data_IF_691798735864
#
_entry.id   IF_691798735864
#
_cell.length_a   1.000
_cell.length_b   1.000
_cell.length_c   1.000
_cell.angle_alpha   90.00
_cell.angle_beta   90.00
_cell.angle_gamma   90.00
#
_symmetry.space_group_name_H-M   'P 1'
#
loop_
_entity.id
_entity.type
_entity.pdbx_description
1 polymer ?
#
# COMPACT_ATOMS: atom_id res chain seq x y z
N UNK A 1 4.22 -1.74 -29.12
CA UNK A 1 2.59 -1.53 -29.50
C UNK A 1 2.60 -2.08 -31.18
N UNK A 2 3.29 -2.21 -31.78
CA UNK A 2 2.65 -2.30 -33.85
C UNK A 2 2.16 -3.48 -33.55
N UNK A 3 2.59 -4.64 -33.06
CA UNK A 3 2.23 -5.68 -33.37
C UNK A 3 0.80 -5.67 -32.84
N UNK A 4 0.74 -5.18 -31.48
CA UNK A 4 -0.74 -5.70 -30.84
C UNK A 4 -1.71 -4.70 -31.37
N UNK A 5 -1.51 -3.38 -32.51
CA UNK A 5 -2.08 -3.12 -33.35
C UNK A 5 -2.06 -3.53 -34.67
N UNK A 6 -1.80 -4.67 -35.00
CA UNK A 6 -1.86 -5.24 -36.02
C UNK A 6 -2.53 -6.11 -36.27
N UNK A 7 -2.57 -7.05 -34.66
CA UNK A 7 -3.66 -8.48 -34.06
C UNK A 7 -4.57 -8.24 -33.77
N UNK A 8 -4.57 -7.35 -32.86
CA UNK A 8 -6.18 -6.74 -32.39
C UNK A 8 -7.47 -6.29 -33.42
N UNK A 9 -8.58 -7.02 -33.42
CA UNK A 9 -9.49 -5.98 -33.72
C UNK A 9 -10.60 -5.60 -32.87
N UNK A 10 -11.50 -5.01 -33.31
CA UNK A 10 -12.38 -4.17 -32.50
C UNK A 10 -13.21 -5.22 -31.92
N UNK A 11 -13.33 -6.24 -31.87
CA UNK A 11 -13.82 -7.56 -31.65
C UNK A 11 -13.37 -8.26 -30.02
N UNK A 12 -11.79 -7.69 -30.11
CA UNK A 12 -11.48 -8.27 -28.71
C UNK A 12 -10.90 -7.31 -27.95
N UNK A 13 -11.60 -7.17 -26.38
CA UNK A 13 -11.65 -6.50 -25.44
C UNK A 13 -10.46 -6.53 -24.87
N UNK A 14 -9.33 -5.83 -24.81
CA UNK A 14 -8.08 -5.16 -24.12
C UNK A 14 -7.98 -5.00 -23.02
N UNK A 15 -7.58 -5.24 -21.79
CA UNK A 15 -6.96 -4.57 -20.84
C UNK A 15 -5.24 -5.02 -20.37
N UNK A 16 -4.66 -3.66 -20.70
CA UNK A 16 -3.39 -3.81 -20.73
C UNK A 16 -2.71 -2.84 -19.12
N UNK A 17 -1.94 -3.40 -18.49
CA UNK A 17 -1.59 -3.16 -17.18
C UNK A 17 -0.02 -2.48 -17.43
N UNK A 18 0.40 -1.57 -16.79
CA UNK A 18 1.76 -1.43 -17.08
C UNK A 18 2.48 -0.04 -16.00
N UNK A 19 3.52 0.02 -16.32
CA UNK A 19 3.90 0.93 -15.30
C UNK A 19 4.10 2.80 -16.39
N UNK A 20 3.63 3.48 -15.68
CA UNK A 20 3.61 4.27 -16.40
C UNK A 20 4.79 5.06 -17.55
N UNK A 21 5.68 4.81 -17.19
CA UNK A 21 7.50 5.16 -17.86
C UNK A 21 7.33 4.22 -18.66
N UNK A 22 7.33 3.10 -18.02
CA UNK A 22 7.39 2.03 -19.29
C UNK A 22 6.48 2.15 -20.73
N UNK A 23 5.23 2.54 -19.83
CA UNK A 23 4.28 2.84 -20.91
C UNK A 23 4.71 3.84 -21.93
N UNK A 24 5.36 5.26 -21.13
CA UNK A 24 5.47 6.54 -22.14
C UNK A 24 6.60 6.07 -23.01
N UNK A 25 7.97 5.19 -22.78
CA UNK A 25 8.44 4.84 -23.42
C UNK A 25 8.39 3.84 -24.66
N UNK A 26 7.79 3.30 -24.38
CA UNK A 26 6.94 3.11 -25.50
C UNK A 26 6.47 3.31 -26.48
N UNK A 27 5.58 4.52 -26.04
CA UNK A 27 4.19 5.31 -26.75
C UNK A 27 5.42 5.86 -27.92
N UNK A 28 6.59 6.83 -26.96
CA UNK A 28 7.31 7.51 -27.76
C UNK A 28 8.25 6.98 -29.26
N UNK A 29 8.48 5.71 -28.51
CA UNK A 29 9.62 5.10 -29.62
C UNK A 29 8.94 4.41 -30.65
N UNK A 30 7.38 3.96 -30.58
CA UNK A 30 7.13 3.21 -31.13
C UNK A 30 5.67 3.99 -31.74
N UNK A 31 4.44 3.60 -31.30
CA UNK A 31 3.39 4.70 -31.50
C UNK A 31 2.15 4.18 -30.18
N UNK A 32 1.13 4.51 -30.32
CA UNK A 32 -0.04 4.25 -28.72
C UNK A 32 -1.11 3.24 -29.78
N UNK A 33 -1.38 2.94 -28.51
CA UNK A 33 -2.40 1.32 -29.11
C UNK A 33 -3.69 2.20 -29.90
N UNK A 34 -4.00 1.81 -30.59
CA UNK A 34 -4.97 2.58 -31.36
C UNK A 34 -6.68 2.04 -31.10
N UNK A 35 -7.18 3.58 -31.31
CA UNK A 35 -8.61 3.22 -30.27
C UNK A 35 -8.43 2.80 -28.78
N UNK A 36 -7.46 3.09 -28.14
CA UNK A 36 -7.19 2.73 -26.95
C UNK A 36 -7.94 3.82 -26.19
N UNK A 37 -8.10 3.91 -24.73
CA UNK A 37 -8.75 4.94 -23.27
C UNK A 37 -7.63 4.65 -22.76
N UNK A 38 -6.71 5.22 -22.09
CA UNK A 38 -5.32 5.32 -21.19
C UNK A 38 -5.77 6.21 -19.85
N UNK A 39 -5.89 5.22 -19.11
CA UNK A 39 -6.44 5.41 -17.54
C UNK A 39 -5.23 5.56 -16.69
N UNK A 40 -4.51 6.82 -15.74
CA UNK A 40 -3.59 6.69 -14.60
C UNK A 40 -3.95 6.66 -13.37
N UNK A 41 -3.39 5.95 -12.54
CA UNK A 41 -3.95 5.88 -11.19
C UNK A 41 -2.97 7.04 -10.65
N UNK A 42 -3.69 7.74 -10.31
CA UNK A 42 -3.37 9.06 -8.94
C UNK A 42 -3.24 8.71 -7.93
N UNK A 43 -2.31 9.30 -6.51
CA UNK A 43 -2.09 9.41 -5.83
C UNK A 43 -3.52 9.26 -4.97
N UNK A 44 -3.80 8.00 -4.11
CA UNK A 44 -4.79 8.15 -2.90
C UNK A 44 -5.16 9.40 -2.08
N UNK A 45 -5.87 10.71 -2.16
CA UNK A 45 -6.36 11.38 -1.82
C UNK A 45 -6.04 11.22 -0.29
N UNK A 46 -5.92 12.03 0.74
CA UNK A 46 -6.09 11.86 2.12
C UNK A 46 -7.15 11.63 2.46
N UNK A 47 -8.60 11.87 2.05
CA UNK A 47 -9.62 11.79 2.87
C UNK A 47 -9.95 10.21 2.51
N UNK A 48 -10.12 9.91 0.96
CA UNK A 48 -9.92 8.46 0.63
C UNK A 48 -9.23 7.75 1.58
N UNK A 49 -7.71 8.08 1.72
CA UNK A 49 -7.12 7.03 3.19
C UNK A 49 -7.89 6.97 4.29
N UNK A 50 -8.27 8.37 5.65
CA UNK A 50 -8.79 8.64 6.31
C UNK A 50 -10.06 7.62 6.26
N UNK A 51 -11.27 7.74 4.93
CA UNK A 51 -12.09 7.08 5.15
C UNK A 51 -12.09 5.51 5.23
N UNK A 52 -10.84 5.22 4.31
CA UNK A 52 -10.82 3.69 4.46
C UNK A 52 -10.14 2.99 6.01
N UNK A 53 -8.96 3.12 6.51
CA UNK A 53 -8.67 3.12 7.44
C UNK A 53 -9.74 3.59 9.03
N UNK A 54 -11.13 4.74 8.93
CA UNK A 54 -11.77 4.87 9.64
C UNK A 54 -12.78 3.24 10.28
N UNK A 55 -12.94 2.65 8.61
CA UNK A 55 -13.21 1.38 9.12
C UNK A 55 -12.52 0.31 9.07
N UNK A 56 -11.45 0.71 9.51
CA UNK A 56 -9.82 -0.87 9.63
C UNK A 56 -10.22 -1.61 11.01
N UNK A 57 -10.84 -0.70 11.97
CA UNK A 57 -10.92 -1.75 13.46
C UNK A 57 -12.22 -1.48 13.63
N UNK A 58 -12.21 -2.42 14.28
CA UNK A 58 -13.65 -2.86 15.33
C UNK A 58 -13.64 -1.22 16.07
N UNK A 59 -15.26 -0.82 16.58
CA UNK A 59 -15.70 -0.12 16.72
C UNK A 59 -15.23 -0.18 18.06
N UNK A 60 -14.86 0.79 19.04
CA UNK A 60 -14.51 1.09 20.60
C UNK A 60 -15.34 2.36 20.65
N UNK A 61 -15.65 2.38 22.65
CA UNK A 61 -16.81 3.19 23.24
C UNK A 61 -15.25 4.11 23.54
N UNK A 62 -15.50 5.72 23.55
CA UNK A 62 -14.38 6.52 23.90
C UNK A 62 -14.84 7.11 25.60
N UNK A 63 -13.99 7.53 25.98
CA UNK A 63 -14.07 7.97 27.61
C UNK A 63 -15.65 8.78 27.56
N UNK A 64 -15.95 9.47 26.03
CA UNK A 64 -17.11 10.38 26.06
C UNK A 64 -18.55 9.73 25.67
N UNK A 65 -18.19 8.42 25.69
CA UNK A 65 -19.41 7.30 24.82
C UNK A 65 -19.72 7.53 23.66
N UNK A 66 -18.64 8.19 22.94
CA UNK A 66 -18.47 8.23 21.34
C UNK A 66 -18.29 6.44 20.66
N UNK A 67 -18.75 6.56 19.69
CA UNK A 67 -18.06 5.11 18.87
C UNK A 67 -17.24 5.71 17.93
N UNK A 68 -15.65 5.68 17.66
CA UNK A 68 -14.84 5.55 17.52
C UNK A 68 -13.73 4.54 16.95
N UNK A 69 -12.90 4.73 16.21
CA UNK A 69 -11.80 3.20 16.17
C UNK A 69 -10.40 3.92 16.90
N UNK A 70 -9.52 2.92 16.95
CA UNK A 70 -8.00 2.80 17.26
C UNK A 70 -7.13 4.06 16.27
N UNK A 71 -8.10 4.36 15.31
CA UNK A 71 -7.33 5.25 13.66
C UNK A 71 -8.19 6.65 14.55
N UNK A 72 -8.97 7.21 15.09
CA UNK A 72 -9.30 8.19 15.60
C UNK A 72 -8.12 9.42 15.88
N UNK A 73 -7.34 9.19 16.41
CA UNK A 73 -6.61 10.06 16.80
C UNK A 73 -5.77 10.37 15.60
N UNK A 74 -5.46 9.55 15.26
CA UNK A 74 -4.22 9.47 13.91
C UNK A 74 -4.93 10.48 13.21
N UNK A 75 -6.19 9.99 12.37
CA UNK A 75 -7.35 10.77 11.57
C UNK A 75 -7.36 11.94 11.65
N UNK A 76 -7.25 12.60 13.04
CA UNK A 76 -7.68 13.74 13.44
C UNK A 76 -6.80 14.94 13.08
N UNK A 77 -5.22 14.34 13.66
CA UNK A 77 -3.77 14.15 13.50
C UNK A 77 -3.53 14.59 12.10
N UNK A 78 -3.97 13.73 11.16
CA UNK A 78 -3.36 14.17 10.03
C UNK A 78 -4.53 14.71 8.78
N UNK A 79 -5.36 15.28 9.08
CA UNK A 79 -5.82 16.58 9.06
C UNK A 79 -5.90 18.07 9.43
N UNK A 80 -5.39 17.70 10.86
CA UNK A 80 -5.11 19.39 11.63
C UNK A 80 -3.20 19.41 11.91
N UNK A 81 -2.84 18.99 11.34
CA UNK A 81 -1.43 19.20 11.45
C UNK A 81 -0.82 19.71 10.29
N UNK A 82 0.34 20.89 10.33
CA UNK A 82 0.71 21.31 9.34
C UNK A 82 1.69 20.62 8.94
N UNK A 83 2.14 21.22 7.54
CA UNK A 83 3.26 20.91 6.68
C UNK A 83 4.96 20.13 7.41
N UNK A 84 5.58 19.65 7.26
CA UNK A 84 6.63 19.22 7.85
C UNK A 84 6.51 18.60 9.23
N UNK A 85 5.67 18.59 9.50
CA UNK A 85 5.74 17.27 11.01
C UNK A 85 5.59 16.43 10.86
N UNK A 86 5.70 15.51 11.70
CA UNK A 86 5.34 13.64 11.45
C UNK A 86 4.07 13.59 10.20
N UNK A 87 2.98 13.99 10.81
CA UNK A 87 2.07 13.74 10.00
C UNK A 87 2.05 14.26 8.52
N UNK A 88 2.84 15.02 8.03
CA UNK A 88 3.13 15.29 6.71
C UNK A 88 4.33 13.85 6.16
N UNK A 89 4.99 13.32 6.88
CA UNK A 89 5.45 11.92 6.38
C UNK A 89 4.74 10.66 6.08
N UNK A 90 3.08 10.78 7.26
CA UNK A 90 2.33 9.89 6.92
C UNK A 90 1.30 10.02 5.73
N UNK A 91 1.22 11.42 5.89
CA UNK A 91 0.03 11.41 4.64
C UNK A 91 1.06 11.21 3.13
N UNK A 92 2.15 11.72 3.13
CA UNK A 92 2.98 11.14 1.90
C UNK A 92 2.72 9.61 1.48
N UNK A 93 3.04 8.95 2.94
CA UNK A 93 3.41 7.31 3.01
C UNK A 93 1.17 6.75 2.37
N UNK A 94 0.18 7.79 2.79
CA UNK A 94 -0.84 6.99 2.84
C UNK A 94 -1.12 7.35 1.45
N UNK A 95 -0.59 8.49 0.55
CA UNK A 95 -1.06 8.20 -1.17
C UNK A 95 -1.00 7.49 -1.77
N UNK A 96 -0.18 6.60 -1.46
CA UNK A 96 -0.09 4.48 -2.01
C UNK A 96 -0.73 3.99 -1.16
N UNK A 97 -1.75 3.06 -2.23
CA UNK A 97 -2.55 1.95 -1.81
C UNK A 97 -2.58 0.99 -1.18
N UNK A 98 -0.91 0.62 -1.89
CA UNK A 98 -0.36 -0.42 -0.83
C UNK A 98 -0.04 -0.05 0.79
N UNK A 99 0.50 1.13 0.83
CA UNK A 99 1.03 1.20 1.99
C UNK A 99 -0.30 1.34 2.74
N UNK A 100 -1.52 2.13 2.64
CA UNK A 100 -3.00 2.41 3.22
C UNK A 100 -3.37 0.55 3.32
N UNK A 101 -2.92 -0.19 2.67
CA UNK A 101 -3.45 -1.64 2.95
C UNK A 101 -2.41 -2.02 4.13
N UNK A 102 -1.22 -1.98 3.72
CA UNK A 102 -0.39 -2.21 5.06
C UNK A 102 -0.73 -1.62 6.29
N UNK A 103 -0.53 -0.18 6.55
CA UNK A 103 -0.94 0.53 7.66
C UNK A 103 -2.10 0.12 8.26
N UNK A 104 -3.47 -0.47 7.85
CA UNK A 104 -4.44 -1.00 8.34
C UNK A 104 -4.35 -2.73 8.82
N UNK A 105 -3.59 -3.27 7.80
CA UNK A 105 -2.93 -4.55 8.40
C UNK A 105 -2.01 -4.72 9.52
N UNK A 106 -1.62 -3.85 9.61
CA UNK A 106 -0.38 -3.47 10.88
C UNK A 106 -0.57 -2.81 11.96
N UNK A 107 -1.64 -2.00 11.84
CA UNK A 107 -2.38 -1.07 12.84
C UNK A 107 -4.01 -1.66 13.36
N UNK A 108 -3.91 -2.69 14.01
CA UNK A 108 -5.21 -3.20 14.01
C UNK A 108 -5.99 -2.80 15.32
N UNK A 109 -4.93 -2.41 16.67
CA UNK A 109 -5.04 -2.05 17.60
C UNK A 109 -4.88 -3.04 18.73
N UNK A 110 -4.15 -4.12 18.61
CA UNK A 110 -3.98 -5.08 19.47
C UNK A 110 -3.29 -4.41 20.98
N UNK A 111 -4.31 -4.80 22.10
CA UNK A 111 -3.56 -4.18 23.57
C UNK A 111 -2.14 -4.80 23.61
N UNK A 112 -1.84 -6.13 23.30
CA UNK A 112 -0.90 -6.75 23.69
C UNK A 112 0.05 -5.94 22.65
N UNK A 113 0.14 -5.34 22.00
CA UNK A 113 1.62 -4.93 21.23
C UNK A 113 1.47 -3.69 20.79
N UNK A 114 1.90 -2.53 21.40
CA UNK A 114 1.83 -0.84 21.40
C UNK A 114 2.31 -0.51 19.96
N UNK A 115 2.89 -1.39 19.40
CA UNK A 115 3.39 -1.44 17.87
C UNK A 115 2.40 -1.74 16.92
N UNK A 116 1.32 -2.35 17.44
CA UNK A 116 0.10 -2.38 16.33
C UNK A 116 -0.96 -1.28 16.63
N UNK A 117 -0.55 -0.20 17.55
CA UNK A 117 -1.62 0.95 17.74
C UNK A 117 -1.14 1.57 16.42
N UNK A 118 -2.12 2.43 15.88
CA UNK A 118 -1.80 3.34 15.19
C UNK A 118 -1.15 4.38 15.55
N UNK A 119 -1.18 5.20 16.83
CA UNK A 119 -0.47 6.71 17.28
C UNK A 119 1.33 6.23 17.36
N UNK A 120 1.62 5.08 17.03
CA UNK A 120 3.05 4.75 17.04
C UNK A 120 3.65 5.36 15.92
N UNK A 121 2.64 5.30 15.03
CA UNK A 121 3.33 6.06 13.12
C UNK A 121 3.98 7.46 13.69
N UNK A 122 3.67 8.25 14.60
CA UNK A 122 4.23 9.44 14.93
C UNK A 122 5.49 9.28 15.99
N UNK A 123 5.97 8.20 16.63
CA UNK A 123 6.75 8.32 17.42
C UNK A 123 8.04 8.94 16.57
N UNK A 124 9.07 9.40 17.27
CA UNK A 124 10.24 10.36 17.19
C UNK A 124 11.62 9.46 16.15
N UNK A 125 11.40 7.97 16.06
CA UNK A 125 11.73 7.39 14.83
C UNK A 125 11.26 7.27 13.76
N UNK A 126 10.04 8.23 13.57
CA UNK A 126 9.46 8.17 11.96
C UNK A 126 9.31 9.53 12.04
N UNK A 127 10.63 10.21 11.11
CA UNK A 127 10.61 11.82 10.76
C UNK A 127 10.67 11.38 9.27
N UNK A 128 10.24 10.50 8.48
CA UNK A 128 10.61 10.89 7.05
C UNK A 128 9.66 9.57 6.34
N UNK A 129 9.43 9.82 5.23
CA UNK A 129 8.49 8.77 4.62
C UNK A 129 8.81 7.52 4.66
N UNK A 130 10.17 7.50 4.43
CA UNK A 130 11.35 6.10 4.00
C UNK A 130 10.89 5.59 5.44
N UNK A 131 11.33 6.10 6.42
CA UNK A 131 11.05 5.19 7.65
C UNK A 131 9.89 4.44 7.87
N UNK A 132 8.68 4.81 7.57
CA UNK A 132 7.51 4.67 7.77
C UNK A 132 7.21 3.63 7.08
N UNK A 133 7.49 3.84 5.49
CA UNK A 133 7.08 2.64 4.61
C UNK A 133 8.19 1.26 4.77
N UNK A 134 9.49 1.51 5.42
CA UNK A 134 10.17 0.27 6.00
C UNK A 134 9.75 -0.01 6.74
N UNK A 135 8.98 0.32 8.26
CA UNK A 135 8.75 -0.25 9.04
C UNK A 135 7.07 -1.23 8.56
N UNK A 136 6.15 -0.16 7.65
CA UNK A 136 5.13 -0.97 7.58
C UNK A 136 5.46 -2.26 6.99
N UNK A 137 6.54 -2.13 5.53
CA UNK A 137 6.99 -3.45 5.00
C UNK A 137 7.58 -4.27 5.78
N UNK A 138 8.08 -4.32 6.74
CA UNK A 138 9.16 -5.12 8.18
C UNK A 138 8.16 -5.66 8.52
N UNK A 139 6.53 -5.25 9.47
CA UNK A 139 5.68 -5.06 10.18
C UNK A 139 4.65 -5.88 9.52
N UNK A 140 4.75 -5.76 8.48
CA UNK A 140 3.69 -6.55 7.60
C UNK A 140 3.33 -8.06 7.50
N UNK A 141 4.35 -9.05 7.52
CA UNK A 141 4.59 -10.01 7.37
C UNK A 141 4.32 -11.17 9.28
N UNK A 142 5.14 -10.17 10.18
CA UNK A 142 4.62 -10.50 11.29
C UNK A 142 2.86 -10.27 11.76
N UNK A 143 2.78 -9.41 10.81
CA UNK A 143 1.04 -8.91 11.31
C UNK A 143 0.06 -9.67 10.74
N UNK A 144 0.13 -10.19 9.35
CA UNK A 144 -0.69 -11.11 9.19
C UNK A 144 -0.34 -12.37 8.94
N UNK A 145 0.68 -13.07 9.34
CA UNK A 145 0.65 -14.44 9.64
C UNK A 145 1.37 -14.45 11.38
N UNK A 146 1.06 -13.63 12.29
CA UNK A 146 1.14 -14.13 13.91
C UNK A 146 -0.08 -15.04 14.20
N UNK A 147 0.39 -15.03 15.44
CA UNK A 147 -0.73 -16.05 15.83
C UNK A 147 -2.08 -15.69 15.88
N UNK A 148 -2.36 -14.40 16.00
CA UNK A 148 -3.84 -14.30 15.83
C UNK A 148 -4.71 -14.45 14.75
N UNK A 149 -3.92 -14.47 13.72
CA UNK A 149 -4.30 -14.36 12.22
C UNK A 149 -5.00 -15.89 11.25
N UNK A 150 -4.90 -16.82 12.44
CA UNK A 150 -5.77 -18.27 12.44
C UNK A 150 -5.15 -18.63 10.37
N UNK A 151 -3.75 -18.15 10.40
CA UNK A 151 -3.09 -18.66 9.46
C UNK A 151 -2.38 -19.79 10.05
N UNK A 152 -2.41 -21.60 8.89
CA UNK A 152 -1.39 -22.23 8.96
C UNK A 152 -0.05 -22.02 8.68
N UNK A 153 0.56 -21.26 8.77
CA UNK A 153 1.65 -20.31 8.55
C UNK A 153 2.21 -19.91 9.67
N UNK A 154 3.29 -20.12 10.34
CA UNK A 154 4.08 -18.71 10.91
C UNK A 154 4.58 -17.68 10.51
N UNK A 155 4.79 -16.50 10.98
CA UNK A 155 5.70 -15.16 10.04
C UNK A 155 6.48 -15.69 9.73
N UNK A 156 7.44 -16.57 10.06
CA UNK A 156 8.89 -17.18 9.88
C UNK A 156 8.70 -17.70 8.46
N UNK A 157 7.73 -18.82 8.64
CA UNK A 157 7.67 -19.73 7.48
C UNK A 157 7.35 -18.88 6.76
N UNK A 158 6.51 -17.88 6.27
CA UNK A 158 5.76 -17.12 5.56
C UNK A 158 6.71 -16.25 5.22
N UNK A 159 7.83 -15.43 5.39
CA UNK A 159 9.15 -14.83 5.20
C UNK A 159 10.11 -15.66 4.62
N UNK A 160 10.37 -16.40 4.80
CA UNK A 160 11.18 -17.82 4.23
C UNK A 160 11.16 -18.10 2.94
N UNK A 161 9.67 -18.47 2.69
CA UNK A 161 9.14 -18.70 1.24
C UNK A 161 9.13 -17.17 0.43
N UNK A 162 8.53 -16.58 0.80
CA UNK A 162 8.63 -15.12 0.39
C UNK A 162 10.18 -14.45 -0.32
N UNK A 163 11.02 -14.58 1.03
CA UNK A 163 12.50 -14.27 0.35
C UNK A 163 12.92 -15.32 -0.58
N UNK A 164 12.40 -16.13 -0.73
CA UNK A 164 12.88 -17.23 -1.54
C UNK A 164 12.24 -17.03 -3.01
N UNK A 165 10.74 -16.77 -3.26
CA UNK A 165 10.18 -15.91 -4.25
C UNK A 165 10.74 -14.94 -4.90
N UNK A 166 10.79 -14.09 -3.96
CA UNK A 166 11.43 -12.15 -4.26
C UNK A 166 12.95 -12.91 -5.13
N UNK A 167 13.90 -14.02 -4.36
CA UNK A 167 15.41 -14.16 -4.88
C UNK A 167 15.02 -14.73 -6.22
N UNK A 168 14.20 -15.83 -6.38
CA UNK A 168 13.50 -16.43 -7.97
C UNK A 168 13.08 -14.98 -9.19
N UNK A 169 12.34 -14.41 -8.89
CA UNK A 169 11.90 -13.35 -9.50
C UNK A 169 12.82 -12.28 -9.66
N UNK A 170 13.80 -11.82 -8.91
CA UNK A 170 15.13 -11.32 -8.96
C UNK A 170 16.29 -11.61 -10.34
N UNK A 171 16.25 -13.38 -10.17
CA UNK A 171 17.52 -13.80 -10.82
C UNK A 171 16.82 -14.17 -12.52
N UNK A 172 15.41 -14.40 -12.21
CA UNK A 172 15.01 -14.48 -13.41
C UNK A 172 14.19 -12.77 -14.37
N UNK A 173 14.04 -11.68 -13.50
CA UNK A 173 13.70 -10.56 -13.77
C UNK A 173 15.13 -9.85 -14.98
N UNK A 174 16.03 -10.82 -14.84
CA UNK A 174 17.36 -9.97 -15.69
C UNK A 174 17.08 -10.59 -16.71
N UNK A 175 16.57 -11.79 -16.80
CA UNK A 175 16.21 -12.05 -18.04
C UNK A 175 14.85 -11.38 -18.97
N UNK A 176 14.97 -10.94 -19.95
CA UNK A 176 13.92 -10.46 -21.23
C UNK A 176 12.84 -11.51 -21.36
N UNK A 177 11.40 -11.16 -21.05
CA UNK A 177 10.14 -11.64 -20.94
C UNK A 177 10.01 -11.29 -23.21
N UNK A 178 10.88 -12.82 -23.75
CA UNK A 178 11.15 -12.70 -25.43
C UNK A 178 9.36 -12.90 -25.56
#
# INVERSE_FOLDING_TARGET
MRRLNAELDQSTPLLLTSRTEEYADVVDSTDALTGSTVVELLPVALDTACAYLATAAPPLRTAEGELATVWAPVLDRLRCDPEGTPAAALRSVLSSPLMVAMARAVCDGSRDDPRRHPNHLFDERFRTQGQIEQHLLDAYIPAVYGPASGSGWTAGQAQKWLSRLARHTWDEGDGVIA
#
